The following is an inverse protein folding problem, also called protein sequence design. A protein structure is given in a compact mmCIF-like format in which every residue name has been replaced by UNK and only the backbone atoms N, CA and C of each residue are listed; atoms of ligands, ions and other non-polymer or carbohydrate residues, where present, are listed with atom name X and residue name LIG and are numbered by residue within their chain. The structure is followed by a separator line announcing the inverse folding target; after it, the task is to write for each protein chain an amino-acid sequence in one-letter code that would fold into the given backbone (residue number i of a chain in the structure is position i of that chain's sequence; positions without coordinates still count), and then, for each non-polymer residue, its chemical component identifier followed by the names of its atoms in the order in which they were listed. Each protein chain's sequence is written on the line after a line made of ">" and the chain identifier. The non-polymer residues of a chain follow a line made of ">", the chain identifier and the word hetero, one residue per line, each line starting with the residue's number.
data_IF_012556799441
#
_entry.id   IF_012556799441
#
_cell.length_a   1.000
_cell.length_b   1.000
_cell.length_c   1.000
_cell.angle_alpha   90.00
_cell.angle_beta   90.00
_cell.angle_gamma   90.00
#
_symmetry.space_group_name_H-M   'P 1'
#
loop_
_entity.id
_entity.type
_entity.pdbx_description
1 polymer ?
#
# COMPACT_ATOMS: atom_id res chain seq x y z
N UNK A 1 17.00 -13.04 7.06
CA UNK A 1 16.33 -11.76 7.15
C UNK A 1 14.98 -12.54 7.24
N UNK A 2 14.79 -12.37 8.62
CA UNK A 2 13.13 -13.30 8.62
C UNK A 2 11.90 -12.86 7.91
N UNK A 3 11.60 -13.15 7.29
CA UNK A 3 10.25 -13.47 6.55
C UNK A 3 9.14 -12.20 7.04
N UNK A 4 9.20 -11.44 6.13
CA UNK A 4 8.14 -10.55 6.68
C UNK A 4 6.66 -11.43 6.48
N UNK A 5 5.89 -10.88 7.71
CA UNK A 5 4.52 -11.23 7.42
C UNK A 5 3.73 -9.82 7.22
N UNK A 6 2.90 -10.23 6.47
CA UNK A 6 1.55 -9.30 6.42
C UNK A 6 1.39 -7.99 7.28
N UNK A 7 1.26 -8.92 8.78
CA UNK A 7 0.84 -8.11 9.55
C UNK A 7 2.01 -6.66 9.84
N UNK A 8 2.86 -7.22 9.61
CA UNK A 8 4.40 -6.60 9.71
C UNK A 8 4.75 -5.45 8.79
N UNK A 9 3.83 -5.75 7.31
CA UNK A 9 4.25 -5.01 6.62
C UNK A 9 2.90 -3.97 6.46
N UNK A 10 1.45 -4.11 7.07
CA UNK A 10 0.54 -3.21 7.36
C UNK A 10 0.95 -2.49 8.60
N UNK A 11 1.31 -2.89 9.80
CA UNK A 11 1.94 -2.27 10.51
C UNK A 11 3.09 -0.86 10.48
N UNK A 12 4.10 -1.45 9.18
CA UNK A 12 4.56 -0.15 8.62
C UNK A 12 3.45 1.24 8.10
N UNK A 13 2.86 0.64 7.35
CA UNK A 13 2.29 1.55 6.76
C UNK A 13 1.16 2.52 8.10
N UNK A 14 0.84 1.83 8.85
CA UNK A 14 0.31 2.61 10.03
C UNK A 14 1.21 3.54 10.40
N UNK A 15 2.52 2.87 11.17
CA UNK A 15 3.50 3.70 12.42
C UNK A 15 3.74 4.75 10.77
N UNK A 16 3.56 4.93 9.10
CA UNK A 16 4.23 5.99 8.52
C UNK A 16 2.70 6.91 8.71
N UNK A 17 1.92 6.84 8.38
CA UNK A 17 0.71 7.77 8.93
C UNK A 17 0.23 8.23 10.42
N UNK A 18 0.83 7.51 11.37
CA UNK A 18 0.62 8.57 12.59
C UNK A 18 2.05 9.09 12.39
N UNK A 19 3.29 8.57 12.06
CA UNK A 19 4.65 9.54 11.81
C UNK A 19 4.96 10.86 11.36
N UNK A 20 3.86 10.73 9.78
CA UNK A 20 3.31 11.97 9.25
C UNK A 20 2.40 12.51 10.36
N UNK A 21 2.84 13.92 10.65
CA UNK A 21 2.09 15.01 11.25
C UNK A 21 1.13 15.66 10.04
N UNK A 22 1.29 15.65 8.62
CA UNK A 22 0.65 16.37 7.82
C UNK A 22 -0.67 15.50 7.14
N UNK A 23 -0.30 13.76 7.65
CA UNK A 23 -1.56 12.87 7.64
C UNK A 23 -2.39 12.55 8.52
N UNK A 24 -1.99 13.48 9.58
CA UNK A 24 -2.96 13.06 11.11
C UNK A 24 -3.19 11.78 11.82
N UNK A 25 -2.32 11.04 11.07
CA UNK A 25 -2.27 9.69 11.43
C UNK A 25 -3.82 8.75 11.19
N UNK A 26 -3.95 9.16 9.73
CA UNK A 26 -5.49 8.33 9.40
C UNK A 26 -4.60 7.12 8.32
N UNK A 27 -5.24 6.02 8.64
CA UNK A 27 -4.74 5.21 7.95
C UNK A 27 -5.40 3.94 7.73
N UNK A 28 -6.01 3.79 6.40
CA UNK A 28 -6.68 2.49 6.08
C UNK A 28 -6.05 1.39 5.36
N UNK A 29 -6.64 0.20 5.02
CA UNK A 29 -6.05 -0.67 4.78
C UNK A 29 -7.48 -1.98 4.00
N UNK A 30 -7.30 -2.50 2.95
CA UNK A 30 -8.05 -3.27 2.76
C UNK A 30 -8.28 -3.19 0.70
N UNK A 31 -8.87 -3.89 0.08
CA UNK A 31 -9.37 -4.42 -1.04
C UNK A 31 -9.70 -2.67 -1.64
N UNK A 32 -9.49 -2.01 -2.94
CA UNK A 32 -10.30 -0.83 -3.47
C UNK A 32 -11.86 -1.23 -3.36
N UNK A 33 -11.96 -2.41 -3.27
CA UNK A 33 -13.68 -2.60 -3.60
C UNK A 33 -14.11 -1.78 -1.91
N UNK A 34 -13.44 -2.01 -0.68
CA UNK A 34 -13.68 -1.47 0.46
C UNK A 34 -13.64 0.18 0.15
N UNK A 35 -13.24 0.73 -0.43
CA UNK A 35 -12.86 2.48 -0.76
C UNK A 35 -14.49 2.68 -1.19
N UNK A 36 -14.96 1.96 -2.25
CA UNK A 36 -15.88 2.05 -3.33
C UNK A 36 -17.52 1.65 -2.38
N UNK A 37 -17.27 0.55 -1.47
CA UNK A 37 -18.47 0.29 -0.37
C UNK A 37 -18.16 0.99 0.83
N UNK A 38 -17.32 1.54 1.16
CA UNK A 38 -16.75 1.67 2.58
C UNK A 38 -17.42 3.52 2.97
N UNK A 39 -17.90 4.15 1.81
CA UNK A 39 -18.31 5.29 1.55
C UNK A 39 -19.69 5.46 3.06
N UNK A 40 -19.53 5.89 4.43
CA UNK A 40 -20.48 6.22 5.40
C UNK A 40 -20.00 7.31 6.72
N UNK A 41 -18.53 6.38 7.21
CA UNK A 41 -18.53 6.96 8.29
C UNK A 41 -17.29 6.35 8.82
N UNK A 42 -16.11 7.35 8.85
CA UNK A 42 -14.78 6.83 9.97
C UNK A 42 -13.37 7.03 8.84
N UNK A 43 -13.47 7.61 7.64
CA UNK A 43 -11.84 8.11 7.46
C UNK A 43 -11.76 9.16 7.47
N UNK A 44 -10.68 9.69 8.11
CA UNK A 44 -10.42 10.76 8.13
C UNK A 44 -9.55 11.61 7.31
N UNK A 45 -9.82 12.71 6.62
CA UNK A 45 -8.66 13.01 5.39
C UNK A 45 -7.76 14.09 5.94
N UNK A 46 -6.38 14.27 5.17
CA UNK A 46 -6.04 13.44 4.49
C UNK A 46 -5.97 11.80 4.76
N UNK A 47 -5.88 11.16 4.26
CA UNK A 47 -6.07 9.29 4.73
C UNK A 47 -4.56 8.90 3.82
N UNK A 48 -4.07 7.85 4.46
CA UNK A 48 -3.03 7.32 3.82
C UNK A 48 -4.07 5.52 3.66
N UNK A 49 -4.25 5.43 2.57
CA UNK A 49 -4.97 3.90 2.05
C UNK A 49 -3.91 3.14 1.34
N UNK A 50 -3.40 1.55 2.48
CA UNK A 50 -2.79 0.54 1.63
C UNK A 50 -4.08 -0.36 1.39
N UNK A 51 -3.49 -0.53 -0.15
CA UNK A 51 -4.12 -1.75 -0.67
C UNK A 51 -3.73 -2.95 -0.18
N UNK A 52 -4.65 -4.26 -0.44
CA UNK A 52 -4.07 -5.48 -0.06
C UNK A 52 -3.66 -5.99 -0.80
N UNK A 53 -2.20 -6.37 -0.90
CA UNK A 53 -1.10 -6.81 -1.68
C UNK A 53 -2.09 -8.16 -2.68
N UNK A 54 -1.41 -8.23 -3.86
CA UNK A 54 -1.40 -9.16 -4.43
C UNK A 54 0.12 -10.59 -4.43
N UNK A 55 -0.13 -11.50 -3.97
CA UNK A 55 1.12 -12.58 -3.71
C UNK A 55 0.99 -13.16 -5.43
N UNK A 56 2.20 -12.82 -5.77
CA UNK A 56 2.71 -13.61 -7.70
C UNK A 56 4.05 -14.18 -7.33
N UNK A 57 4.04 -15.44 -7.83
CA UNK A 57 5.10 -16.49 -7.66
C UNK A 57 6.24 -16.42 -8.61
N UNK A 58 7.16 -17.07 -8.91
CA UNK A 58 8.03 -16.55 -9.72
C UNK A 58 9.29 -17.52 -9.58
N UNK A 59 8.98 -18.75 -10.55
CA UNK A 59 9.77 -19.67 -10.87
C UNK A 59 11.14 -18.61 -11.44
N UNK A 60 12.66 -19.22 -10.66
CA UNK A 60 13.44 -18.90 -11.19
C UNK A 60 14.73 -20.39 -10.99
N UNK A 61 14.98 -20.77 -11.95
CA UNK A 61 15.80 -21.79 -12.38
C UNK A 61 15.94 -22.94 -11.40
N UNK A 62 14.68 -23.66 -11.22
CA UNK A 62 14.33 -24.68 -10.57
C UNK A 62 15.09 -24.39 -9.23
N UNK A 63 14.81 -23.41 -8.50
CA UNK A 63 14.96 -22.75 -7.03
C UNK A 63 13.45 -22.73 -6.61
N UNK A 64 14.21 -22.60 -5.26
CA UNK A 64 12.50 -22.49 -4.13
C UNK A 64 11.90 -20.74 -4.91
N UNK A 65 10.22 -21.46 -4.69
CA UNK A 65 9.78 -19.99 -5.62
C UNK A 65 10.11 -18.36 -4.65
N UNK A 66 10.85 -17.73 -5.78
CA UNK A 66 10.30 -16.02 -4.78
C UNK A 66 9.35 -15.66 -5.27
N UNK A 67 8.55 -15.26 -4.02
CA UNK A 67 6.92 -14.69 -3.97
C UNK A 67 7.35 -13.11 -4.25
N UNK A 68 6.27 -12.31 -5.00
CA UNK A 68 6.48 -10.93 -5.33
C UNK A 68 5.04 -10.60 -4.93
N UNK A 69 5.08 -9.53 -3.74
CA UNK A 69 4.07 -8.99 -3.20
C UNK A 69 3.73 -7.42 -4.27
N UNK A 70 2.64 -7.78 -5.14
CA UNK A 70 2.22 -5.96 -5.74
C UNK A 70 1.26 -6.07 -4.67
N UNK A 71 1.82 -4.24 -4.50
CA UNK A 71 1.51 -3.40 -3.50
C UNK A 71 1.02 -2.28 -3.90
N UNK A 72 -0.10 -1.54 -3.52
CA UNK A 72 -0.22 -0.12 -3.88
C UNK A 72 -0.48 0.47 -2.62
N UNK A 73 -0.96 2.19 -2.30
CA UNK A 73 -1.13 2.75 -1.25
C UNK A 73 -1.69 4.16 -2.37
N UNK A 74 -2.77 4.73 -1.59
CA UNK A 74 -3.22 5.82 -1.90
C UNK A 74 -3.16 7.04 -0.55
N UNK A 75 -2.64 8.30 -1.25
CA UNK A 75 -3.17 9.30 -0.54
C UNK A 75 -4.54 9.93 -1.05
N UNK A 76 -5.37 9.96 -0.11
CA UNK A 76 -7.07 10.75 -0.46
C UNK A 76 -7.13 12.12 0.53
N UNK A 77 -7.49 13.45 -0.24
CA UNK A 77 -8.17 14.30 0.44
C UNK A 77 -9.58 14.66 0.37
N UNK A 78 -10.57 14.96 0.60
CA UNK A 78 -11.28 15.19 0.37
C UNK A 78 -11.24 17.14 0.33
N UNK A 79 -12.24 17.12 -0.76
CA UNK A 79 -12.12 18.90 -1.45
C UNK A 79 -13.90 19.05 -1.70
N UNK A 80 -13.83 20.08 -1.62
CA UNK A 80 -14.91 21.13 -1.93
C UNK A 80 -15.78 20.38 -4.07
N UNK A 81 -16.77 20.43 -4.00
CA UNK A 81 -17.38 19.96 -5.11
C UNK A 81 -17.42 20.88 -6.14
N UNK A 82 -17.88 21.45 -5.86
CA UNK A 82 -18.46 23.47 -6.21
C UNK A 82 -17.49 24.38 -6.18
N UNK A 83 -15.81 24.33 -6.12
CA UNK A 83 -14.65 25.05 -5.64
C UNK A 83 -13.41 24.38 -6.34
N UNK A 84 -13.22 25.35 -7.71
CA UNK A 84 -11.95 24.46 -8.27
C UNK A 84 -10.80 25.16 -7.67
N UNK A 85 -10.91 26.36 -7.30
CA UNK A 85 -9.76 26.39 -6.57
C UNK A 85 -8.67 25.62 -5.49
N UNK A 86 -10.20 25.27 -4.63
CA UNK A 86 -9.95 24.21 -3.65
C UNK A 86 -9.52 22.96 -4.17
N UNK A 87 -10.23 22.66 -5.44
CA UNK A 87 -9.64 21.49 -5.56
C UNK A 87 -8.40 21.12 -6.29
N UNK A 88 -7.73 22.31 -7.01
CA UNK A 88 -6.09 22.10 -7.55
C UNK A 88 -5.28 22.96 -6.24
N UNK A 89 -5.60 23.61 -5.39
CA UNK A 89 -4.45 23.23 -3.78
C UNK A 89 -4.71 22.15 -3.12
N UNK A 90 -6.07 21.37 -2.95
CA UNK A 90 -6.32 19.70 -2.65
C UNK A 90 -4.99 18.96 -3.48
N UNK A 91 -5.14 18.81 -4.86
CA UNK A 91 -4.23 18.25 -5.57
C UNK A 91 -2.98 18.45 -5.53
N UNK A 92 -2.65 19.64 -4.93
CA UNK A 92 -0.82 19.88 -5.01
C UNK A 92 -0.45 19.22 -3.77
N UNK A 93 -1.89 19.45 -2.50
CA UNK A 93 -1.61 19.04 -1.02
C UNK A 93 -1.34 17.55 -1.06
N UNK A 94 -2.15 16.86 -1.91
CA UNK A 94 -2.08 15.07 -2.01
C UNK A 94 -1.18 14.64 -2.66
N UNK A 95 -0.46 15.46 -3.48
CA UNK A 95 0.73 15.32 -4.36
C UNK A 95 1.76 15.31 -3.34
N UNK A 96 2.20 16.87 -2.56
CA UNK A 96 2.72 16.33 -1.81
C UNK A 96 3.08 15.83 -0.34
N UNK A 97 1.90 15.69 -0.15
CA UNK A 97 1.74 14.14 0.94
C UNK A 97 2.22 13.11 0.39
N UNK A 98 1.40 12.63 -1.07
CA UNK A 98 2.53 11.44 -1.56
C UNK A 98 3.43 11.14 -1.33
N UNK A 99 4.42 12.07 -2.31
CA UNK A 99 5.92 13.00 -1.99
C UNK A 99 6.02 12.19 -0.96
N UNK A 100 5.76 12.76 0.27
CA UNK A 100 6.41 12.64 1.85
C UNK A 100 6.24 10.99 2.16
N UNK A 101 5.30 10.39 1.98
CA UNK A 101 5.04 8.54 2.25
C UNK A 101 6.39 8.11 1.46
N UNK A 102 6.54 8.68 -0.15
CA UNK A 102 7.41 8.35 -1.16
C UNK A 102 8.77 8.03 -0.25
N UNK A 103 9.21 9.75 0.25
CA UNK A 103 10.71 10.12 0.09
C UNK A 103 11.08 9.39 1.68
N UNK A 104 9.95 8.85 2.88
CA UNK A 104 10.29 7.70 3.92
C UNK A 104 10.28 6.60 3.91
N UNK A 105 9.71 5.75 2.92
CA UNK A 105 10.03 4.90 2.06
C UNK A 105 11.10 4.60 1.48
N UNK A 106 11.86 5.78 0.58
CA UNK A 106 12.99 5.96 0.12
C UNK A 106 14.71 5.62 1.02
N UNK A 107 13.91 6.35 2.74
CA UNK A 107 15.17 6.35 3.27
C UNK A 107 14.97 5.03 3.94
N UNK A 108 13.64 4.33 4.72
CA UNK A 108 13.66 3.15 5.28
C UNK A 108 14.32 2.04 4.50
N UNK A 109 14.03 2.10 3.20
CA UNK A 109 14.84 0.94 2.59
C UNK A 109 16.22 1.08 2.28
N UNK A 110 17.12 2.50 2.96
CA UNK A 110 18.37 1.88 3.02
C UNK A 110 18.94 1.36 4.29
N UNK A 111 17.89 1.32 4.97
CA UNK A 111 17.57 0.99 6.19
C UNK A 111 17.54 -1.27 6.34
N UNK A 112 17.07 -1.32 5.25
CA UNK A 112 17.06 -2.89 5.37
C UNK A 112 15.58 -3.28 5.58
N UNK A 113 15.07 -2.48 6.49
CA UNK A 113 13.22 -3.36 6.96
C UNK A 113 12.64 -3.94 5.62
N UNK A 114 12.59 -3.67 4.87
CA UNK A 114 11.13 -3.64 3.33
C UNK A 114 12.39 -3.51 1.93
N UNK A 115 12.43 -4.91 1.33
CA UNK A 115 12.88 -4.38 0.10
C UNK A 115 12.02 -4.12 -1.12
N UNK A 116 11.73 -3.24 -1.06
CA UNK A 116 10.46 -2.34 -2.01
C UNK A 116 11.77 -1.83 -3.14
N UNK A 117 11.02 -2.62 -4.43
CA UNK A 117 11.01 -1.89 -6.03
C UNK A 117 10.47 -0.78 -6.36
N UNK A 118 10.76 0.62 -6.27
CA UNK A 118 10.26 1.64 -6.59
C UNK A 118 10.59 2.09 -7.62
N UNK A 119 10.94 1.71 -8.60
CA UNK A 119 11.90 2.12 -9.51
C UNK A 119 10.72 1.99 -11.02
N UNK A 120 10.67 3.19 -12.10
CA UNK A 120 9.80 3.66 -12.71
C UNK A 120 7.86 3.44 -12.35
N UNK A 121 7.52 3.11 -11.06
CA UNK A 121 6.31 2.80 -11.03
C UNK A 121 5.82 4.75 -10.84
N UNK A 122 5.12 5.35 -11.97
CA UNK A 122 4.08 6.35 -12.23
C UNK A 122 3.40 6.55 -10.77
N UNK A 123 3.03 7.70 -10.10
CA UNK A 123 2.59 8.60 -9.27
C UNK A 123 1.10 8.53 -10.34
N UNK A 124 0.31 8.46 -9.78
CA UNK A 124 -0.91 8.38 -10.46
C UNK A 124 -2.21 9.06 -9.79
N UNK A 125 -2.76 10.25 -10.62
CA UNK A 125 -3.38 10.72 -9.95
C UNK A 125 -5.41 9.28 -9.89
N UNK A 126 -5.46 9.83 -8.65
CA UNK A 126 -7.07 9.21 -8.47
C UNK A 126 -7.64 10.15 -8.27
N UNK A 127 -9.47 9.89 -8.61
CA UNK A 127 -10.08 10.79 -7.97
C UNK A 127 -11.50 9.97 -7.92
N UNK A 128 -12.07 9.83 -6.88
CA UNK A 128 -12.88 8.49 -6.37
C UNK A 128 -14.62 9.96 -6.79
N UNK A 129 -15.22 9.27 -8.19
CA UNK A 129 -16.41 10.21 -7.90
C UNK A 129 -17.56 9.48 -6.66
N UNK A 130 -16.96 9.22 -5.75
CA UNK A 130 -17.73 9.08 -4.59
C UNK A 130 -18.51 10.12 -3.63
N UNK A 131 -19.62 10.17 -3.09
CA UNK A 131 -20.39 11.20 -1.88
C UNK A 131 -19.26 11.85 -1.21
N UNK A 132 -18.17 11.52 -0.88
CA UNK A 132 -16.80 12.30 -0.14
C UNK A 132 -15.91 13.64 -1.11
N UNK A 133 -16.01 13.56 -2.47
CA UNK A 133 -15.58 13.87 -3.31
C UNK A 133 -14.26 14.14 -3.34
N UNK A 134 -13.31 12.95 -3.49
CA UNK A 134 -11.75 12.89 -2.88
C UNK A 134 -10.77 12.59 -4.06
N UNK A 135 -9.98 13.39 -4.02
CA UNK A 135 -9.32 13.37 -4.75
C UNK A 135 -7.65 13.05 -4.10
N UNK A 136 -6.76 12.17 -4.83
CA UNK A 136 -5.71 11.55 -4.57
C UNK A 136 -4.70 11.28 -5.66
N UNK A 137 -3.00 10.35 -4.79
CA UNK A 137 -2.52 9.53 -5.77
C UNK A 137 -2.26 8.39 -5.64
N UNK A 138 -1.84 7.31 -6.05
CA UNK A 138 -2.13 6.09 -6.29
C UNK A 138 -0.39 5.43 -6.47
N UNK A 139 -0.03 5.08 -5.95
CA UNK A 139 1.80 4.64 -6.61
C UNK A 139 1.81 3.21 -6.28
N UNK A 140 1.90 2.29 -7.20
CA UNK A 140 2.07 0.47 -7.26
C UNK A 140 3.36 0.23 -6.69
N UNK A 141 3.96 -0.67 -6.68
CA UNK A 141 5.08 -0.82 -5.63
C UNK A 141 5.32 -2.40 -5.78
N UNK A 142 6.21 -3.13 -5.97
CA UNK A 142 6.81 -4.22 -5.30
C UNK A 142 7.63 -4.51 -4.14
N UNK A 143 6.94 -5.63 -3.53
CA UNK A 143 7.84 -5.94 -2.27
C UNK A 143 8.55 -7.43 -2.88
N UNK A 144 9.44 -7.04 -2.40
CA UNK A 144 10.34 -8.52 -2.67
C UNK A 144 10.55 -9.23 -1.55
N UNK A 145 10.45 -10.63 -1.57
CA UNK A 145 10.25 -11.32 -0.43
C UNK A 145 10.76 -12.92 -0.91
N UNK A 146 11.14 -13.23 -0.08
CA UNK A 146 11.24 -14.73 0.55
C UNK A 146 9.84 -15.55 0.91
N UNK A 147 9.25 -16.43 0.81
CA UNK A 147 8.10 -16.86 0.88
C UNK A 147 8.14 -18.18 1.76
N UNK A 148 8.68 -18.41 3.00
CA UNK A 148 8.93 -19.53 3.86
C UNK A 148 8.02 -20.59 3.30
N UNK A 149 6.48 -20.33 4.00
CA UNK A 149 5.27 -21.09 3.71
C UNK A 149 4.33 -21.39 2.41
N UNK A 150 5.82 -21.47 1.46
CA UNK A 150 5.64 -21.97 0.63
C UNK A 150 6.21 -23.79 0.27
N UNK A 151 6.93 -23.80 1.27
CA UNK A 151 7.80 -24.93 1.41
C UNK A 151 6.88 -25.93 1.92
N UNK A 152 6.91 -27.10 1.04
CA UNK A 152 6.17 -28.55 1.64
C UNK A 152 6.44 -29.06 2.42
N UNK A 153 5.59 -28.94 3.47
CA UNK A 153 5.34 -29.47 5.01
C UNK A 153 4.84 -30.72 5.10
N UNK A 154 5.37 -31.96 5.14
CA UNK A 154 5.10 -33.82 4.83
C UNK A 154 3.74 -33.70 6.39
N UNK A 155 4.50 -32.72 7.00
CA UNK A 155 3.67 -33.08 8.18
C UNK A 155 2.36 -32.83 8.49
N UNK A 156 1.89 -31.62 7.38
CA UNK A 156 0.42 -31.33 7.09
C UNK A 156 0.16 -32.27 6.23
N UNK A 157 0.55 -33.22 5.56
CA UNK A 157 -0.21 -33.75 4.45
C UNK A 157 -0.07 -34.68 4.81
N UNK A 158 -1.26 -35.66 4.63
CA UNK A 158 -1.65 -37.45 4.73
C UNK A 158 -0.87 -37.88 3.83
N UNK A 159 -0.21 -39.57 4.05
CA UNK A 159 0.68 -39.80 3.47
C UNK A 159 -0.13 -40.70 1.88
N UNK A 160 0.50 -39.92 1.34
CA UNK A 160 -0.13 -40.53 -0.52
C UNK A 160 -0.06 -41.68 -0.64
N UNK A 161 -1.09 -41.98 -0.55
CA UNK A 161 -1.23 -43.39 -1.07
C UNK A 161 -1.11 -43.44 -2.84
N UNK A 162 -0.20 -43.51 -3.51
CA UNK A 162 -0.25 -43.41 -5.06
C UNK A 162 -0.01 -45.09 -4.71
#
# INVERSE_FOLDING_TARGET
>A
MEPNKLPDFIDYFRQLATANLALGGSFVHGAAGRILAGSRSGIEYPCLWLETPTLAFEEKDGTAPLGKRRCAWVVLQKVPTDDYEAQDAGWAQAEHLALQVLSRMLRDRKRRRFHFTLNANPLEPVATLTVDNEIGFRLEFELEQYVPDLAYDPALWAPDTL
#
